data_IF_844346091179
#
_entry.id   IF_844346091179
#
_cell.length_a   1.000
_cell.length_b   1.000
_cell.length_c   1.000
_cell.angle_alpha   90.00
_cell.angle_beta   90.00
_cell.angle_gamma   90.00
#
_symmetry.space_group_name_H-M   'P 1'
#
loop_
_entity.id
_entity.type
_entity.pdbx_description
1 polymer ?
#
# COMPACT_ATOMS: atom_id res chain seq x y z
N UNK A 1 -14.19 16.01 -34.73
CA UNK A 1 -12.69 15.22 -35.52
C UNK A 1 -12.23 14.94 -33.82
N UNK A 2 -12.75 13.63 -33.79
CA UNK A 2 -12.56 13.19 -32.57
C UNK A 2 -11.53 11.86 -32.72
N UNK A 3 -10.86 12.00 -31.51
CA UNK A 3 -9.78 10.57 -31.52
C UNK A 3 -10.11 9.35 -31.19
N UNK A 4 -10.39 8.37 -30.83
CA UNK A 4 -10.92 7.57 -29.91
C UNK A 4 -10.23 6.58 -28.88
N UNK A 5 -8.74 6.63 -28.75
CA UNK A 5 -8.11 6.02 -28.05
C UNK A 5 -7.87 6.40 -26.34
N UNK A 6 -8.37 7.53 -25.91
CA UNK A 6 -8.28 7.70 -24.84
C UNK A 6 -9.75 7.47 -23.54
N UNK A 7 -10.67 6.19 -24.37
CA UNK A 7 -11.64 6.49 -23.38
C UNK A 7 -11.92 5.02 -22.77
N UNK A 8 -11.07 4.05 -22.09
CA UNK A 8 -10.44 3.58 -21.52
C UNK A 8 -10.05 3.37 -20.38
N UNK A 9 -9.25 4.26 -20.12
CA UNK A 9 -8.11 4.47 -18.72
C UNK A 9 -9.43 5.24 -17.78
N UNK A 10 -10.13 6.16 -18.40
CA UNK A 10 -11.23 6.50 -16.91
C UNK A 10 -12.55 5.92 -16.26
N UNK A 11 -12.74 4.62 -17.49
CA UNK A 11 -13.40 3.46 -17.03
C UNK A 11 -13.59 2.68 -15.92
N UNK A 12 -12.15 2.41 -15.85
CA UNK A 12 -11.77 1.56 -14.87
C UNK A 12 -11.47 1.79 -13.31
N UNK A 13 -11.41 2.97 -13.13
CA UNK A 13 -11.52 4.04 -12.03
C UNK A 13 -12.93 4.47 -11.56
N UNK A 14 -13.75 4.48 -12.21
CA UNK A 14 -15.17 4.41 -11.58
C UNK A 14 -15.95 3.02 -11.64
N UNK A 15 -15.24 2.30 -11.20
CA UNK A 15 -15.84 1.16 -10.55
C UNK A 15 -16.88 1.54 -8.77
N UNK A 16 -17.45 2.63 -9.44
CA UNK A 16 -17.75 3.46 -7.82
C UNK A 16 -18.70 2.13 -7.74
N UNK A 17 -19.10 2.05 -6.25
CA UNK A 17 -20.00 1.45 -5.30
C UNK A 17 -21.28 0.90 -5.55
N UNK A 18 -21.58 -0.41 -5.33
CA UNK A 18 -22.60 -0.78 -5.17
C UNK A 18 -22.10 -1.99 -4.31
N UNK A 19 -21.51 -1.47 -3.29
CA UNK A 19 -21.02 -2.37 -1.66
C UNK A 19 -22.17 -1.93 -1.04
N UNK A 20 -23.09 -3.15 -1.08
CA UNK A 20 -24.42 -2.98 -0.43
C UNK A 20 -24.07 -2.56 0.94
N UNK A 21 -24.44 -2.44 1.82
CA UNK A 21 -24.19 -1.71 2.89
C UNK A 21 -25.13 -3.23 4.06
N UNK A 22 -25.17 -4.59 3.31
CA UNK A 22 -25.80 -5.29 5.06
C UNK A 22 -25.04 -5.53 6.21
N UNK A 23 -24.52 -4.14 6.29
CA UNK A 23 -24.23 -4.51 8.15
C UNK A 23 -25.35 -5.03 9.00
N UNK A 24 -25.06 -6.47 8.57
CA UNK A 24 -26.04 -7.68 9.51
C UNK A 24 -25.71 -6.74 10.78
N UNK A 25 -26.79 -6.61 11.97
CA UNK A 25 -27.15 -6.27 12.98
C UNK A 25 -26.84 -7.53 13.87
N UNK A 26 -25.50 -7.46 14.47
CA UNK A 26 -25.28 -8.33 15.23
C UNK A 26 -24.33 -7.93 16.10
N UNK A 27 -24.79 -7.45 17.67
CA UNK A 27 -23.63 -7.00 18.45
C UNK A 27 -22.60 -8.08 19.46
N UNK A 28 -21.37 -8.03 18.59
CA UNK A 28 -19.84 -8.70 19.26
C UNK A 28 -19.51 -7.71 20.30
N UNK A 29 -19.18 -8.57 21.46
CA UNK A 29 -18.47 -7.84 21.86
C UNK A 29 -17.32 -6.71 21.56
N UNK A 30 -17.30 -5.67 22.16
CA UNK A 30 -16.21 -4.93 21.53
C UNK A 30 -14.71 -5.32 21.66
N UNK A 31 -14.39 -6.00 22.52
CA UNK A 31 -13.03 -6.39 23.41
C UNK A 31 -12.19 -7.54 22.41
N UNK A 32 -13.10 -7.94 21.58
CA UNK A 32 -12.13 -8.84 20.37
C UNK A 32 -11.68 -8.31 19.15
N UNK A 33 -12.51 -7.90 18.54
CA UNK A 33 -12.59 -6.88 17.11
C UNK A 33 -12.14 -5.68 16.98
N UNK A 34 -11.56 -5.04 18.16
CA UNK A 34 -11.21 -3.57 18.06
C UNK A 34 -9.56 -4.20 18.12
N UNK A 35 -9.09 -5.30 18.54
CA UNK A 35 -7.48 -5.94 18.96
C UNK A 35 -7.26 -6.28 17.50
N UNK A 36 -8.10 -6.62 16.59
CA UNK A 36 -7.71 -7.55 15.42
C UNK A 36 -7.38 -6.41 14.63
N UNK A 37 -8.03 -5.07 14.66
CA UNK A 37 -8.05 -3.77 13.70
C UNK A 37 -6.49 -3.19 14.12
N UNK A 38 -6.38 -3.11 15.41
CA UNK A 38 -5.15 -2.38 15.80
C UNK A 38 -3.80 -2.61 15.28
N UNK A 39 -4.10 -4.44 15.02
CA UNK A 39 -2.91 -5.23 14.83
C UNK A 39 -2.78 -4.82 13.19
N UNK A 40 -3.89 -4.99 12.62
CA UNK A 40 -3.58 -4.69 11.13
C UNK A 40 -3.16 -3.10 10.88
N UNK A 41 -3.66 -2.23 11.72
CA UNK A 41 -3.11 -0.61 11.53
C UNK A 41 -1.62 -0.52 11.78
N UNK A 42 -1.11 -1.02 12.96
CA UNK A 42 0.03 -1.15 13.66
C UNK A 42 1.17 -1.80 12.07
N UNK A 43 1.17 -3.31 11.72
CA UNK A 43 1.81 -3.73 10.96
C UNK A 43 2.08 -3.35 10.40
N UNK A 44 1.63 -2.14 8.69
CA UNK A 44 2.17 -1.62 8.09
C UNK A 44 2.91 -0.99 8.37
N UNK A 45 2.79 0.04 9.78
CA UNK A 45 3.82 1.02 10.48
C UNK A 45 4.76 0.05 11.26
N UNK A 46 5.12 -0.90 11.38
CA UNK A 46 6.08 -1.62 11.89
C UNK A 46 7.25 -1.93 10.60
N UNK A 47 6.54 -2.11 9.65
CA UNK A 47 7.13 -2.63 8.32
C UNK A 47 8.06 -1.48 7.70
N UNK A 48 7.36 0.07 7.71
CA UNK A 48 7.61 0.93 7.47
C UNK A 48 8.97 1.68 8.06
N UNK A 49 8.58 1.72 9.49
CA UNK A 49 9.50 1.70 10.44
C UNK A 49 10.84 0.81 10.47
N UNK A 50 10.96 -0.41 10.10
CA UNK A 50 11.60 -1.55 9.74
C UNK A 50 12.69 -1.05 8.54
N UNK A 51 11.51 -0.66 7.42
CA UNK A 51 12.25 -0.15 6.02
C UNK A 51 13.30 1.30 6.17
N UNK A 52 12.78 2.16 7.34
CA UNK A 52 13.70 3.27 7.42
C UNK A 52 14.89 3.10 8.12
N UNK A 53 14.84 2.22 9.14
CA UNK A 53 16.09 2.30 9.97
C UNK A 53 16.88 1.61 9.47
N UNK A 54 16.60 0.67 8.62
CA UNK A 54 17.36 0.01 7.68
C UNK A 54 18.03 0.75 6.20
N UNK A 55 16.74 1.77 5.90
CA UNK A 55 17.80 2.46 4.86
C UNK A 55 18.50 3.89 5.69
N UNK A 56 18.00 4.06 7.14
CA UNK A 56 19.14 4.74 7.35
C UNK A 56 20.73 4.35 8.03
N UNK A 57 20.49 3.19 8.33
CA UNK A 57 21.42 2.38 8.87
C UNK A 57 22.82 2.29 7.89
N UNK A 58 22.54 2.29 6.48
CA UNK A 58 22.97 2.06 5.09
C UNK A 58 23.11 3.21 4.63
N UNK A 59 22.47 4.13 4.73
CA UNK A 59 22.54 5.32 3.80
C UNK A 59 21.96 5.37 2.48
N UNK A 60 20.81 4.17 1.79
CA UNK A 60 21.16 4.10 0.93
C UNK A 60 19.43 4.94 0.19
N UNK A 61 19.69 5.21 -1.15
CA UNK A 61 18.76 6.55 -1.95
C UNK A 61 17.99 5.82 -2.36
N UNK A 62 16.63 6.41 -1.64
CA UNK A 62 15.45 5.71 -2.17
C UNK A 62 14.79 5.88 -4.28
N UNK A 63 13.77 4.59 -4.41
CA UNK A 63 13.67 4.86 -5.73
C UNK A 63 12.06 5.16 -5.99
N UNK A 64 11.69 6.14 -6.94
CA UNK A 64 10.44 6.14 -7.16
C UNK A 64 9.31 6.11 -6.69
N UNK A 65 9.51 4.13 -7.12
CA UNK A 65 8.55 3.11 -6.34
C UNK A 65 8.28 2.69 -5.23
N UNK A 66 9.80 2.62 -5.25
CA UNK A 66 10.19 2.61 -3.34
C UNK A 66 8.99 3.59 -2.81
N UNK A 67 9.34 5.20 -2.53
CA UNK A 67 8.45 5.85 -2.28
C UNK A 67 7.27 5.86 -2.30
N UNK A 68 6.80 5.47 -3.32
CA UNK A 68 5.13 4.90 -3.46
C UNK A 68 4.67 3.99 -2.75
N UNK A 69 5.40 2.68 -2.69
CA UNK A 69 4.52 1.81 -1.94
C UNK A 69 4.92 2.15 -0.61
N UNK A 70 5.66 2.78 0.03
CA UNK A 70 6.49 3.65 1.36
C UNK A 70 4.54 4.26 2.08
N UNK A 71 4.25 5.22 0.72
CA UNK A 71 3.09 6.04 1.03
C UNK A 71 1.96 5.36 1.12
N UNK A 72 1.69 4.23 -0.20
CA UNK A 72 0.64 3.29 0.48
C UNK A 72 0.90 2.74 1.68
N UNK A 73 1.71 2.20 2.10
CA UNK A 73 1.74 1.49 3.72
C UNK A 73 1.56 2.44 4.78
N UNK A 74 1.92 3.75 4.96
CA UNK A 74 1.46 4.87 5.70
C UNK A 74 -0.26 5.28 5.15
N UNK A 75 -1.08 5.38 4.15
CA UNK A 75 -2.40 5.01 3.70
C UNK A 75 -2.69 4.13 4.43
N UNK A 76 -2.55 2.79 4.43
CA UNK A 76 -2.78 1.46 4.96
C UNK A 76 -3.06 1.85 6.23
N UNK A 77 -1.89 2.29 7.39
CA UNK A 77 -2.03 2.47 8.38
C UNK A 77 -2.81 3.47 8.85
N UNK A 78 -2.97 4.80 8.13
CA UNK A 78 -4.11 5.66 8.32
C UNK A 78 -5.27 5.11 8.45
N UNK A 79 -5.71 4.42 7.28
CA UNK A 79 -7.38 3.77 7.18
C UNK A 79 -7.72 2.88 8.62
N UNK A 80 -6.66 2.15 8.75
CA UNK A 80 -6.80 1.46 10.15
C UNK A 80 -7.29 2.33 11.20
N UNK A 81 -6.45 3.34 11.34
CA UNK A 81 -6.81 4.03 12.31
C UNK A 81 -7.95 4.52 12.44
N UNK A 82 -8.48 4.88 11.05
CA UNK A 82 -9.65 5.84 11.05
C UNK A 82 -10.68 4.40 11.30
N UNK A 83 -10.60 3.60 11.02
CA UNK A 83 -11.57 2.42 10.85
C UNK A 83 -11.50 1.96 12.68
N UNK A 84 -10.42 2.61 12.97
CA UNK A 84 -10.62 2.36 15.17
C UNK A 84 -11.80 3.25 15.91
N UNK A 85 -11.48 5.16 15.20
CA UNK A 85 -11.74 6.21 15.80
C UNK A 85 -13.60 5.66 15.42
N UNK A 86 -13.85 5.38 13.81
CA UNK A 86 -15.16 5.36 13.45
C UNK A 86 -15.98 4.18 14.51
N UNK A 87 -17.69 4.34 14.84
CA UNK A 87 -18.59 3.77 15.65
C UNK A 87 -18.75 2.56 14.83
N UNK A 88 -19.11 1.33 15.86
CA UNK A 88 -18.35 -0.33 14.91
C UNK A 88 -19.48 -0.65 14.00
N UNK A 89 -20.58 0.16 13.54
CA UNK A 89 -21.56 -0.18 12.66
C UNK A 89 -20.38 0.34 10.99
N UNK A 90 -19.64 0.85 11.48
CA UNK A 90 -19.00 1.56 9.92
C UNK A 90 -16.97 0.98 10.14
N UNK A 91 -17.23 0.30 10.62
CA UNK A 91 -15.71 -0.88 10.76
C UNK A 91 -15.62 -1.66 9.29
N UNK A 92 -16.44 -2.04 8.53
CA UNK A 92 -16.28 -2.09 6.86
C UNK A 92 -15.70 -1.13 6.60
N UNK A 93 -16.23 0.29 6.86
CA UNK A 93 -15.30 1.86 6.07
C UNK A 93 -14.10 1.80 6.11
N UNK A 94 -12.92 1.18 6.92
CA UNK A 94 -11.79 0.94 7.22
C UNK A 94 -10.85 -0.29 6.98
N UNK A 95 -11.58 -1.34 6.63
CA UNK A 95 -11.00 -2.48 5.70
C UNK A 95 -10.97 -2.93 4.73
N UNK A 96 -11.81 -1.85 4.02
CA UNK A 96 -12.36 -1.86 2.60
C UNK A 96 -10.98 -0.97 1.69
N UNK A 97 -10.46 0.12 2.36
CA UNK A 97 -9.50 0.75 1.48
C UNK A 97 -8.16 -0.07 2.34
N UNK A 98 -8.08 -0.37 3.37
CA UNK A 98 -6.44 -1.11 3.52
C UNK A 98 -6.60 -2.32 2.46
N UNK A 99 -7.78 -3.02 2.14
CA UNK A 99 -7.11 -3.86 1.15
C UNK A 99 -6.95 -3.58 -0.08
N UNK A 100 -7.85 -2.59 -0.76
CA UNK A 100 -7.39 -2.07 -1.82
C UNK A 100 -6.02 -1.33 -1.81
N UNK A 101 -5.63 -0.44 -0.71
CA UNK A 101 -3.93 0.12 -0.72
C UNK A 101 -3.27 -0.88 -0.77
N UNK A 102 -3.03 -2.46 0.17
CA UNK A 102 -2.67 -3.36 0.30
C UNK A 102 -2.36 -3.97 -0.73
N UNK A 103 -3.65 -4.22 -1.71
CA UNK A 103 -3.44 -5.00 -3.24
C UNK A 103 -2.23 -3.63 -3.84
N UNK A 104 -2.00 -2.61 -3.80
CA UNK A 104 -1.86 -1.92 -4.79
C UNK A 104 -0.53 -2.08 -4.35
N UNK A 105 -0.07 -1.98 -2.84
CA UNK A 105 1.19 -1.91 -2.65
C UNK A 105 1.73 -3.56 -3.12
N UNK A 106 1.28 -4.46 -3.10
CA UNK A 106 1.75 -5.78 -3.70
C UNK A 106 1.98 -5.51 -4.98
N UNK A 107 0.96 -5.12 -5.63
CA UNK A 107 1.46 -4.74 -7.13
C UNK A 107 2.42 -4.12 -7.22
N UNK A 108 2.66 -3.02 -6.62
CA UNK A 108 4.11 -1.77 -6.94
C UNK A 108 5.15 -3.00 -6.61
N UNK A 109 5.31 -3.64 -5.49
CA UNK A 109 5.89 -4.61 -5.48
C UNK A 109 6.54 -5.70 -6.34
N UNK A 110 5.52 -6.19 -7.01
CA UNK A 110 6.02 -7.15 -8.26
C UNK A 110 6.28 -6.24 -9.26
N UNK A 111 5.76 -5.29 -9.81
CA UNK A 111 6.52 -4.57 -10.57
C UNK A 111 8.06 -3.91 -10.39
N UNK A 112 8.49 -3.81 -9.34
CA UNK A 112 10.16 -3.40 -8.64
C UNK A 112 10.89 -4.63 -8.78
N UNK A 113 10.15 -6.11 -8.55
CA UNK A 113 11.19 -7.10 -9.01
C UNK A 113 11.15 -7.61 -10.20
N UNK A 114 10.23 -7.27 -10.90
CA UNK A 114 10.43 -7.45 -12.63
C UNK A 114 11.19 -6.80 -13.23
N UNK A 115 11.25 -5.39 -12.57
CA UNK A 115 12.54 -4.64 -13.25
C UNK A 115 13.49 -5.07 -12.90
N UNK A 116 14.26 -5.46 -11.42
CA UNK A 116 15.34 -5.57 -10.85
C UNK A 116 15.77 -7.07 -11.71
N UNK A 117 14.54 -7.69 -11.84
CA UNK A 117 15.41 -8.94 -12.65
C UNK A 117 15.30 -8.75 -14.82
N UNK A 118 15.57 -7.39 -14.60
CA UNK A 118 15.81 -7.10 -16.16
C UNK A 118 14.26 -7.14 -17.58
N UNK A 119 13.17 -7.98 -16.78
CA UNK A 119 11.90 -8.31 -17.51
C UNK A 119 11.21 -6.95 -18.11
N UNK A 120 11.24 -5.95 -16.84
CA UNK A 120 10.71 -4.70 -17.86
C UNK A 120 12.26 -3.89 -17.43
N UNK A 121 11.70 -3.05 -18.22
CA UNK A 121 12.66 -1.54 -18.54
C UNK A 121 12.38 -0.65 -17.84
N UNK A 122 13.26 -0.17 -16.88
CA UNK A 122 13.50 0.93 -16.04
C UNK A 122 13.01 2.40 -16.73
N UNK A 123 12.89 2.88 -17.83
CA UNK A 123 12.15 3.73 -18.79
C UNK A 123 10.83 3.63 -18.73
N UNK A 124 10.13 2.77 -18.01
CA UNK A 124 8.97 2.68 -17.82
C UNK A 124 8.15 3.46 -16.47
N UNK A 125 9.21 3.75 -15.80
CA UNK A 125 8.86 4.89 -14.17
C UNK A 125 9.11 5.81 -14.67
N UNK A 126 7.94 6.38 -14.15
CA UNK A 126 7.34 7.62 -13.83
C UNK A 126 8.74 8.63 -13.15
N UNK A 127 9.58 10.16 -13.12
CA UNK A 127 10.39 10.16 -11.95
C UNK A 127 9.58 10.78 -11.06
N UNK A 128 8.76 11.08 -11.30
CA UNK A 128 7.84 11.64 -10.31
C UNK A 128 6.30 10.36 -9.86
N UNK A 129 6.21 10.50 -8.23
CA UNK A 129 5.07 9.70 -7.70
C UNK A 129 3.98 10.01 -8.13
N UNK A 130 2.97 8.62 -8.36
CA UNK A 130 1.48 9.36 -8.46
C UNK A 130 0.59 10.50 -7.95
N UNK A 131 1.43 10.47 -6.54
CA UNK A 131 0.74 11.16 -5.59
C UNK A 131 1.20 13.02 -5.23
N UNK A 132 2.29 12.90 -7.05
CA UNK A 132 2.68 14.22 -6.39
C UNK A 132 2.30 15.74 -6.82
N UNK A 133 0.98 15.15 -7.62
CA UNK A 133 0.04 16.40 -8.21
C UNK A 133 -0.88 16.50 -7.58
N UNK A 134 -1.29 15.84 -6.45
CA UNK A 134 -2.11 15.78 -5.45
C UNK A 134 -2.36 16.65 -3.73
N UNK A 135 -0.84 15.86 -3.87
CA UNK A 135 -0.17 16.03 -2.52
C UNK A 135 1.79 16.11 -2.24
N UNK A 136 2.28 17.35 -2.25
CA UNK A 136 3.35 17.58 -2.90
C UNK A 136 4.13 16.85 -1.21
N UNK A 137 4.06 15.92 -0.38
CA UNK A 137 4.85 15.53 0.40
C UNK A 137 6.26 15.40 0.47
N UNK A 138 7.11 15.51 -0.64
CA UNK A 138 8.19 15.80 -0.76
C UNK A 138 8.50 16.91 -0.07
N UNK A 139 7.86 17.67 -0.11
CA UNK A 139 8.41 19.67 0.20
C UNK A 139 8.25 19.47 1.95
N UNK A 140 7.48 18.68 2.10
CA UNK A 140 6.68 18.97 3.76
C UNK A 140 7.90 17.97 4.41
N UNK A 141 8.29 17.01 3.76
CA UNK A 141 9.43 15.80 4.61
C UNK A 141 10.39 15.27 3.69
N UNK A 142 11.02 15.70 3.26
CA UNK A 142 12.42 15.65 2.21
C UNK A 142 12.97 13.95 2.74
N UNK A 143 13.02 14.41 3.98
CA UNK A 143 13.95 13.21 4.16
C UNK A 143 13.99 11.67 4.22
N UNK A 144 12.34 11.60 4.01
CA UNK A 144 11.86 10.73 3.77
C UNK A 144 11.06 10.10 2.38
N UNK A 145 10.75 11.41 1.78
CA UNK A 145 9.78 11.11 0.34
C UNK A 145 10.53 11.44 -0.48
N UNK A 146 12.21 12.05 -0.90
CA UNK A 146 12.90 12.34 -1.57
C UNK A 146 13.29 11.12 -2.49
N UNK A 147 12.65 11.03 -3.53
CA UNK A 147 13.42 9.95 -4.59
C UNK A 147 14.87 10.43 -4.55
N UNK A 148 15.44 9.53 -5.10
CA UNK A 148 17.02 10.28 -5.49
C UNK A 148 17.76 9.09 -7.00
N UNK A 149 16.97 8.12 -6.56
CA UNK A 149 17.59 6.37 -7.10
C UNK A 149 17.13 6.16 -8.27
N UNK A 150 17.20 6.02 -9.54
CA UNK A 150 16.44 5.25 -10.51
C UNK A 150 16.01 3.78 -10.30
N UNK A 151 14.54 3.45 -10.92
CA UNK A 151 14.19 1.90 -10.90
C UNK A 151 14.88 1.10 -11.39
N UNK A 152 15.66 -0.12 -11.01
CA UNK A 152 15.75 -1.59 -11.54
C UNK A 152 17.18 -1.38 -11.55
N UNK A 153 17.76 -0.58 -10.35
CA UNK A 153 19.50 -0.42 -10.14
C UNK A 153 19.24 -0.53 -8.39
N UNK A 154 18.13 -0.71 -8.06
CA UNK A 154 18.44 -0.09 -6.70
C UNK A 154 18.43 -1.93 -5.80
N UNK A 155 19.72 -2.59 -5.96
CA UNK A 155 20.37 -4.12 -5.70
C UNK A 155 21.14 -4.23 -4.48
N UNK A 156 20.18 -3.52 -3.62
CA UNK A 156 20.72 -3.20 -2.15
C UNK A 156 20.25 -4.91 -1.66
N UNK A 157 21.31 -5.75 -1.49
CA UNK A 157 21.10 -6.92 -0.29
C UNK A 157 21.21 -6.79 0.69
N UNK A 158 19.49 -7.77 1.33
CA UNK A 158 19.63 -7.97 2.69
C UNK A 158 20.11 -9.52 3.02
N UNK A 159 20.88 -9.54 3.86
CA UNK A 159 20.70 -11.35 4.34
C UNK A 159 21.19 -12.37 2.99
N UNK A 160 21.69 -12.01 1.76
CA UNK A 160 22.06 -12.81 1.00
C UNK A 160 20.49 -12.34 -0.31
N UNK A 161 19.39 -11.93 0.09
CA UNK A 161 18.47 -11.69 -0.64
C UNK A 161 18.30 -9.98 -0.91
N UNK A 162 17.43 -9.85 -2.27
CA UNK A 162 17.27 -8.34 -2.65
C UNK A 162 16.14 -8.32 -1.44
N UNK A 163 16.39 -7.01 -0.71
CA UNK A 163 15.44 -5.86 -0.12
C UNK A 163 14.01 -5.85 -0.68
N UNK A 164 13.71 -5.57 -1.74
CA UNK A 164 12.95 -5.95 -2.66
C UNK A 164 11.91 -7.29 -2.47
N UNK A 165 12.77 -8.21 -2.56
CA UNK A 165 11.78 -9.47 -2.27
C UNK A 165 11.58 -9.88 -0.87
N UNK A 166 12.39 -9.45 0.56
CA UNK A 166 12.13 -9.03 1.86
C UNK A 166 10.62 -8.07 1.87
N UNK A 167 10.23 -7.29 1.40
CA UNK A 167 8.82 -6.32 1.32
C UNK A 167 8.05 -6.82 0.50
N UNK A 168 8.49 -7.53 -0.69
CA UNK A 168 7.45 -8.32 -1.66
C UNK A 168 6.63 -9.47 -0.31
N UNK A 169 7.64 -9.97 0.13
CA UNK A 169 6.59 -11.21 1.49
C UNK A 169 5.70 -10.53 1.64
N UNK A 170 6.65 -10.01 3.11
CA UNK A 170 6.23 -9.11 4.01
C UNK A 170 4.44 -8.43 3.63
N UNK A 171 4.59 -7.62 2.60
CA UNK A 171 3.14 -7.09 2.01
C UNK A 171 2.54 -7.90 1.67
N UNK A 172 2.79 -8.61 0.92
CA UNK A 172 1.63 -10.18 0.14
C UNK A 172 1.20 -10.77 1.56
N UNK A 173 2.17 -11.06 2.44
CA UNK A 173 1.52 -11.76 3.68
C UNK A 173 0.60 -10.49 4.41
N UNK A 174 0.72 -9.27 4.79
CA UNK A 174 -0.37 -8.41 5.13
C UNK A 174 -1.56 -8.60 4.23
N UNK A 175 -1.35 -8.16 2.93
CA UNK A 175 -2.70 -8.37 1.97
C UNK A 175 -3.34 -9.34 2.07
N UNK A 176 -2.75 -10.38 2.31
CA UNK A 176 -4.13 -11.96 2.50
C UNK A 176 -4.19 -11.76 3.71
N UNK A 177 -4.03 -11.23 5.11
CA UNK A 177 -4.67 -11.48 6.38
C UNK A 177 -5.46 -9.93 5.97
N UNK A 178 -5.46 -9.44 5.18
CA UNK A 178 -6.85 -8.26 5.45
C UNK A 178 -7.42 -8.51 4.33
N UNK A 179 -7.45 -9.52 3.38
CA UNK A 179 -8.28 -9.78 2.10
C UNK A 179 -8.76 -11.13 2.90
N UNK A 180 -8.27 -11.80 3.44
CA UNK A 180 -9.27 -13.23 4.72
C UNK A 180 -10.10 -11.97 5.44
N UNK A 181 -9.88 -11.49 6.42
CA UNK A 181 -10.56 -10.58 7.25
C UNK A 181 -11.67 -9.85 6.44
N UNK A 182 -11.85 -9.00 5.06
CA UNK A 182 -12.74 -9.15 4.62
C UNK A 182 -13.68 -9.67 3.83
N UNK A 183 -12.91 -10.93 3.14
CA UNK A 183 -13.93 -12.16 2.59
C UNK A 183 -14.69 -13.05 3.78
N UNK A 184 -14.12 -12.89 4.95
CA UNK A 184 -14.87 -13.73 5.90
C UNK A 184 -16.10 -12.61 6.44
N UNK A 185 -15.52 -11.22 6.60
CA UNK A 185 -16.89 -10.54 6.54
C UNK A 185 -17.80 -10.47 5.17
N UNK A 186 -17.54 -10.78 4.28
CA UNK A 186 -18.32 -10.43 3.42
C UNK A 186 -19.32 -11.42 3.10
N UNK A 187 -19.22 -13.04 4.20
CA UNK A 187 -19.77 -13.92 4.16
C UNK A 187 -20.39 -14.01 4.91
N UNK A 188 -20.13 -13.75 6.20
CA UNK A 188 -20.90 -13.32 7.55
C UNK A 188 -22.10 -12.84 7.26
#
# INVERSE_FOLDING_TARGET
>A
MQDPRFQWVAHAVVFQYTVKPSCDFRLYPMFSRASSLVSLAIAPLVMLALALCVQFAWGWEPCTMCVEIRFLLAACSLAGFLGLVLPSKLSCAGLIPMALLSVGAAYLNVKLVLLEQGILEAFSCSPFPFYSQVFPLQSWLPEVFMSGGICGQNDHQVLGLSFTVWTMIGISLYALTVLNKLFRRLRS
#
